data_IF_180946954678
#
_entry.id   IF_180946954678
#
_cell.length_a   1.000
_cell.length_b   1.000
_cell.length_c   1.000
_cell.angle_alpha   90.00
_cell.angle_beta   90.00
_cell.angle_gamma   90.00
#
_symmetry.space_group_name_H-M   'P 1'
#
loop_
_entity.id
_entity.type
_entity.pdbx_description
1 polymer ?
#
# COMPACT_ATOMS: atom_id res chain seq x y z
N UNK A 1 -55.44 -14.26 -12.25
CA UNK A 1 -54.34 -13.15 -12.11
C UNK A 1 -53.16 -13.61 -11.53
N UNK A 2 -52.50 -13.74 -13.21
CA UNK A 2 -51.09 -14.43 -12.93
C UNK A 2 -49.98 -13.12 -12.59
N UNK A 3 -49.36 -12.67 -11.89
CA UNK A 3 -48.54 -12.18 -11.63
C UNK A 3 -47.12 -13.04 -11.34
N UNK A 4 -46.69 -13.58 -12.74
CA UNK A 4 -45.78 -14.07 -13.25
C UNK A 4 -44.27 -12.97 -12.72
N UNK A 5 -44.02 -12.66 -11.67
CA UNK A 5 -42.61 -12.04 -11.69
C UNK A 5 -41.56 -12.32 -11.89
N UNK A 6 -41.37 -11.45 -13.33
CA UNK A 6 -40.15 -11.82 -13.85
C UNK A 6 -39.20 -10.82 -13.18
N UNK A 7 -38.33 -11.30 -12.28
CA UNK A 7 -37.50 -11.04 -11.35
C UNK A 7 -36.30 -11.25 -12.47
N UNK A 8 -36.23 -12.02 -13.22
CA UNK A 8 -35.06 -12.51 -13.83
C UNK A 8 -34.92 -11.47 -15.32
N UNK A 9 -36.55 -10.57 -15.68
CA UNK A 9 -36.60 -9.83 -16.59
C UNK A 9 -36.55 -8.43 -16.16
N UNK A 10 -36.31 -8.21 -14.31
CA UNK A 10 -36.14 -6.86 -14.39
C UNK A 10 -34.55 -6.06 -14.38
N UNK A 11 -34.56 -4.86 -14.82
CA UNK A 11 -32.67 -4.41 -15.63
C UNK A 11 -32.14 -4.04 -14.57
N UNK A 12 -33.07 -4.09 -12.76
CA UNK A 12 -32.02 -3.40 -12.12
C UNK A 12 -31.52 -4.87 -11.31
N UNK A 13 -31.95 -6.08 -10.94
CA UNK A 13 -32.02 -7.52 -11.16
C UNK A 13 -30.46 -7.83 -11.92
N UNK A 14 -30.86 -7.71 -13.23
CA UNK A 14 -30.14 -7.97 -14.51
C UNK A 14 -28.62 -7.39 -14.19
N UNK A 15 -28.66 -6.30 -14.05
CA UNK A 15 -27.61 -5.48 -13.33
C UNK A 15 -26.71 -5.94 -12.57
N UNK A 16 -26.93 -5.87 -11.42
CA UNK A 16 -26.54 -6.22 -9.77
C UNK A 16 -26.04 -7.65 -9.82
N UNK A 17 -26.75 -8.35 -10.68
CA UNK A 17 -26.07 -9.86 -10.70
C UNK A 17 -24.97 -9.62 -11.94
N UNK A 18 -24.99 -9.08 -12.98
CA UNK A 18 -23.62 -9.49 -13.83
C UNK A 18 -22.75 -8.53 -13.36
N UNK A 19 -22.91 -7.22 -12.25
CA UNK A 19 -21.85 -6.51 -11.74
C UNK A 19 -21.09 -7.58 -10.48
N UNK A 20 -21.88 -7.92 -9.76
CA UNK A 20 -21.57 -9.21 -8.92
C UNK A 20 -20.89 -9.99 -9.52
N UNK A 21 -21.55 -10.83 -10.63
CA UNK A 21 -20.34 -11.75 -11.36
C UNK A 21 -19.31 -11.29 -11.47
N UNK A 22 -19.14 -10.20 -12.55
CA UNK A 22 -17.74 -9.83 -13.11
C UNK A 22 -17.02 -9.77 -11.73
N UNK A 23 -17.15 -8.62 -10.85
CA UNK A 23 -16.32 -8.39 -9.92
C UNK A 23 -15.87 -9.09 -8.89
N UNK A 24 -16.70 -10.92 -8.92
CA UNK A 24 -16.76 -11.86 -8.16
C UNK A 24 -15.65 -12.93 -8.83
N UNK A 25 -15.87 -12.54 -10.28
CA UNK A 25 -14.57 -13.23 -11.05
C UNK A 25 -12.96 -12.71 -11.36
N UNK A 26 -13.56 -11.89 -11.22
CA UNK A 26 -12.26 -11.02 -11.36
C UNK A 26 -11.51 -11.21 -9.90
N UNK A 27 -11.94 -11.06 -8.65
CA UNK A 27 -11.80 -11.36 -7.42
C UNK A 27 -11.14 -12.51 -7.61
N UNK A 28 -11.89 -13.42 -7.65
CA UNK A 28 -11.13 -14.90 -7.67
C UNK A 28 -9.84 -15.09 -8.67
N UNK A 29 -10.18 -14.22 -9.62
CA UNK A 29 -9.14 -14.34 -10.40
C UNK A 29 -7.37 -13.91 -10.20
N UNK A 30 -7.53 -12.90 -9.50
CA UNK A 30 -6.56 -11.78 -8.63
C UNK A 30 -5.90 -13.06 -7.34
N UNK A 31 -7.10 -13.46 -6.66
CA UNK A 31 -6.80 -14.43 -5.90
C UNK A 31 -5.97 -15.70 -6.03
N UNK A 32 -6.66 -16.29 -7.13
CA UNK A 32 -5.98 -17.56 -7.98
C UNK A 32 -4.04 -17.53 -8.53
N UNK A 33 -4.64 -15.92 -9.06
CA UNK A 33 -2.95 -15.66 -8.97
C UNK A 33 -1.87 -15.26 -8.22
N UNK A 34 -2.53 -14.89 -7.17
CA UNK A 34 -1.87 -14.39 -5.70
C UNK A 34 -1.09 -15.75 -5.39
N UNK A 35 -2.01 -16.48 -5.36
CA UNK A 35 -1.67 -17.85 -4.49
C UNK A 35 -1.10 -18.73 -5.39
N UNK A 36 -1.00 -19.12 -6.86
CA UNK A 36 -0.35 -19.69 -7.53
C UNK A 36 1.87 -18.78 -7.35
N UNK A 37 1.27 -17.13 -7.95
CA UNK A 37 2.51 -16.49 -7.69
C UNK A 37 3.47 -17.20 -6.11
N UNK A 38 2.41 -17.02 -4.92
CA UNK A 38 3.13 -17.12 -3.68
C UNK A 38 3.79 -18.75 -3.64
N UNK A 39 3.00 -19.45 -3.85
CA UNK A 39 3.21 -20.58 -4.17
C UNK A 39 4.48 -21.08 -4.89
N UNK A 40 4.38 -20.78 -5.74
CA UNK A 40 5.96 -20.50 -6.74
C UNK A 40 7.07 -20.01 -5.95
N UNK A 41 6.71 -18.58 -5.35
CA UNK A 41 7.85 -17.79 -4.91
C UNK A 41 8.04 -18.85 -3.52
N UNK A 42 7.42 -19.35 -2.79
CA UNK A 42 8.04 -20.40 -2.19
C UNK A 42 8.80 -21.24 -2.11
N UNK A 43 8.66 -21.72 -2.83
CA UNK A 43 9.24 -22.99 -3.53
C UNK A 43 10.44 -22.77 -4.24
N UNK A 44 10.92 -21.59 -4.69
CA UNK A 44 12.35 -20.52 -4.63
C UNK A 44 12.76 -20.18 -3.74
N UNK A 45 12.40 -20.12 -2.61
CA UNK A 45 13.05 -19.73 -1.28
C UNK A 45 12.88 -18.07 -1.32
N UNK A 46 12.42 -17.91 -2.43
CA UNK A 46 11.84 -16.06 -2.36
C UNK A 46 11.15 -15.74 -1.16
N UNK A 47 11.98 -14.89 -0.33
CA UNK A 47 11.12 -14.48 0.99
C UNK A 47 9.71 -13.09 0.07
N UNK A 48 8.37 -13.71 0.28
CA UNK A 48 7.74 -12.44 -0.46
C UNK A 48 6.57 -12.38 1.02
N UNK A 49 5.93 -11.24 0.96
CA UNK A 49 4.97 -10.86 1.43
C UNK A 49 5.72 -10.11 2.34
N UNK A 50 4.50 -10.08 3.86
CA UNK A 50 4.79 -8.38 4.90
C UNK A 50 6.16 -8.90 6.09
N UNK A 51 6.36 -9.75 6.00
CA UNK A 51 6.81 -10.68 6.97
C UNK A 51 8.15 -10.07 7.53
N UNK A 52 8.76 -9.64 6.31
CA UNK A 52 10.11 -8.78 6.13
C UNK A 52 10.16 -7.02 7.13
N UNK A 53 8.59 -6.76 7.26
CA UNK A 53 8.47 -5.23 8.07
C UNK A 53 8.59 -5.79 9.15
N UNK A 54 8.55 -6.73 9.99
CA UNK A 54 8.69 -7.69 11.58
C UNK A 54 10.61 -7.82 11.51
N UNK A 55 11.42 -8.24 10.34
CA UNK A 55 12.41 -8.46 10.51
C UNK A 55 13.73 -7.40 11.14
N UNK A 56 14.44 -7.67 11.72
CA UNK A 56 15.48 -6.68 11.94
C UNK A 56 16.30 -6.55 11.20
N UNK A 57 16.08 -4.65 10.74
CA UNK A 57 16.85 -4.32 9.61
C UNK A 57 18.45 -4.87 9.73
N UNK A 58 19.06 -4.59 10.74
CA UNK A 58 20.56 -5.29 10.79
C UNK A 58 21.68 -4.03 10.22
N UNK A 59 21.18 -2.81 10.06
CA UNK A 59 21.89 -1.67 9.89
C UNK A 59 21.52 -0.33 10.92
N UNK A 60 22.36 0.39 11.11
CA UNK A 60 22.10 1.91 11.89
C UNK A 60 21.63 2.93 11.10
N UNK A 61 20.79 3.59 11.28
CA UNK A 61 20.35 5.31 10.84
C UNK A 61 21.48 5.62 11.82
N UNK A 62 22.51 7.06 11.02
CA UNK A 62 23.37 8.41 11.38
C UNK A 62 22.13 8.98 11.99
N UNK A 63 20.80 9.24 11.38
CA UNK A 63 20.31 10.48 11.98
C UNK A 63 18.39 10.11 12.35
N UNK A 64 17.89 10.19 13.03
CA UNK A 64 16.76 9.87 13.59
C UNK A 64 16.04 10.72 14.80
N UNK A 65 15.82 11.87 14.58
CA UNK A 65 15.38 12.58 15.66
C UNK A 65 14.48 12.85 16.52
N UNK A 66 13.43 11.95 15.60
CA UNK A 66 12.28 11.82 16.06
C UNK A 66 11.85 10.75 17.11
N UNK A 67 12.40 9.46 16.04
CA UNK A 67 12.17 7.97 16.82
C UNK A 67 13.77 7.28 16.98
N UNK A 68 14.11 7.13 18.13
CA UNK A 68 15.14 6.18 18.51
C UNK A 68 15.13 5.04 17.75
N UNK A 69 16.19 4.64 17.00
CA UNK A 69 16.30 3.93 16.09
C UNK A 69 17.82 2.69 16.43
N UNK A 70 17.65 1.28 16.54
CA UNK A 70 18.89 0.59 16.59
C UNK A 70 19.05 -0.59 15.40
N UNK A 71 20.06 -1.04 14.70
CA UNK A 71 20.41 -2.47 13.84
C UNK A 71 18.92 -3.43 14.36
N UNK A 72 19.16 -3.51 15.86
CA UNK A 72 17.98 -4.69 16.10
C UNK A 72 16.51 -4.47 15.73
N UNK A 73 16.10 -2.98 15.61
CA UNK A 73 14.64 -2.62 15.51
C UNK A 73 14.37 -3.26 14.07
N UNK A 74 12.88 -3.15 14.24
CA UNK A 74 12.32 -3.99 12.25
C UNK A 74 12.28 -2.77 11.40
N UNK A 75 12.44 -3.08 10.34
CA UNK A 75 11.97 -3.00 8.90
C UNK A 75 10.82 -1.44 8.98
N UNK A 76 9.72 -2.15 9.86
CA UNK A 76 8.77 -0.89 9.65
C UNK A 76 8.95 -0.20 10.48
N UNK A 77 10.03 0.10 11.61
CA UNK A 77 10.43 0.94 12.16
C UNK A 77 11.20 2.08 11.63
N UNK A 78 12.48 1.68 10.72
CA UNK A 78 12.59 1.98 9.60
C UNK A 78 12.38 2.97 8.82
N UNK A 79 10.95 2.56 8.53
CA UNK A 79 10.03 3.26 7.12
C UNK A 79 9.54 4.10 7.82
N UNK A 80 9.22 4.65 9.20
CA UNK A 80 8.71 5.78 9.86
C UNK A 80 9.78 6.80 10.10
N UNK A 81 11.18 6.39 10.46
CA UNK A 81 12.06 7.06 10.55
C UNK A 81 12.57 7.75 9.37
N UNK A 82 12.22 6.94 7.83
CA UNK A 82 12.72 7.61 6.85
C UNK A 82 11.39 8.54 6.18
N UNK A 83 10.33 8.65 6.78
CA UNK A 83 9.06 9.08 6.09
C UNK A 83 9.41 10.71 7.40
N UNK A 84 9.71 10.42 8.11
CA UNK A 84 9.47 11.94 9.65
C UNK A 84 10.72 12.57 8.79
N UNK A 85 11.95 11.63 8.43
CA UNK A 85 12.97 12.49 8.09
C UNK A 85 12.93 13.40 6.48
N UNK A 86 12.00 12.32 5.63
CA UNK A 86 11.57 13.01 4.53
C UNK A 86 10.66 14.60 4.49
N UNK A 87 9.63 14.20 5.87
CA UNK A 87 8.46 15.69 6.07
C UNK A 87 9.50 16.53 6.94
N UNK A 88 10.75 16.27 7.27
CA UNK A 88 11.44 17.67 7.90
C UNK A 88 11.84 18.09 7.17
N UNK A 89 12.76 17.45 5.77
CA UNK A 89 13.44 18.25 4.87
C UNK A 89 12.84 18.95 4.17
N UNK A 90 11.66 18.21 3.52
CA UNK A 90 10.67 19.08 2.04
C UNK A 90 10.09 20.21 3.60
N UNK A 91 9.22 20.02 4.47
CA UNK A 91 9.19 20.82 5.49
C UNK A 91 9.89 22.29 5.69
N UNK A 92 11.66 22.18 5.79
CA UNK A 92 12.07 23.15 5.96
C UNK A 92 12.96 23.91 5.00
N UNK A 93 12.92 22.70 3.67
CA UNK A 93 13.19 23.12 2.72
C UNK A 93 12.18 24.23 1.87
N UNK A 94 11.01 23.66 1.91
CA UNK A 94 9.70 24.75 1.66
C UNK A 94 9.84 26.59 2.21
N UNK A 95 10.24 25.90 3.47
CA UNK A 95 10.39 27.68 4.26
C UNK A 95 11.78 28.15 3.64
N UNK A 96 12.67 27.41 3.45
CA UNK A 96 14.03 27.86 2.64
C UNK A 96 13.84 28.68 1.15
N UNK A 97 12.96 27.94 0.90
CA UNK A 97 12.81 28.28 -1.13
C UNK A 97 12.17 29.42 -0.99
N UNK A 98 10.68 29.50 0.04
CA UNK A 98 10.04 30.99 0.21
C UNK A 98 10.79 31.62 0.50
N UNK A 99 11.62 31.93 1.07
CA UNK A 99 12.59 33.41 1.58
C UNK A 99 13.69 33.24 0.96
N UNK A 100 14.22 32.27 0.40
CA UNK A 100 15.32 33.04 -0.68
C UNK A 100 14.36 33.63 -2.22
N UNK A 101 13.11 32.78 -2.21
CA UNK A 101 12.59 33.05 -3.49
C UNK A 101 11.52 34.87 -3.52
N UNK A 102 11.25 34.92 -2.37
CA UNK A 102 11.05 36.04 -2.35
C UNK A 102 12.36 37.31 -2.45
N UNK A 103 13.14 36.86 -1.59
CA UNK A 103 14.07 38.23 -1.78
C UNK A 103 14.87 38.43 -3.07
N UNK A 104 14.96 37.26 -3.78
CA UNK A 104 15.69 37.55 -5.45
C UNK A 104 14.11 37.42 -6.24
N UNK A 105 13.00 37.42 -5.83
CA UNK A 105 11.85 38.01 -6.87
C UNK A 105 11.41 38.92 -6.63
N UNK A 106 11.95 40.27 -5.86
CA UNK A 106 11.55 41.49 -5.10
C UNK A 106 13.24 42.33 -6.20
#
# INVERSE_FOLDING_TARGET
>A
MGSNLNFFSDQKFRSLFYQTLVVGLFALGIYYLTMTTASNLEKRNIATGWSFLNNPAGFDISFSPFLDFKSTDTHLKVYFVGVLNTLLVSFTGCIAATIIGFIVGI
#
